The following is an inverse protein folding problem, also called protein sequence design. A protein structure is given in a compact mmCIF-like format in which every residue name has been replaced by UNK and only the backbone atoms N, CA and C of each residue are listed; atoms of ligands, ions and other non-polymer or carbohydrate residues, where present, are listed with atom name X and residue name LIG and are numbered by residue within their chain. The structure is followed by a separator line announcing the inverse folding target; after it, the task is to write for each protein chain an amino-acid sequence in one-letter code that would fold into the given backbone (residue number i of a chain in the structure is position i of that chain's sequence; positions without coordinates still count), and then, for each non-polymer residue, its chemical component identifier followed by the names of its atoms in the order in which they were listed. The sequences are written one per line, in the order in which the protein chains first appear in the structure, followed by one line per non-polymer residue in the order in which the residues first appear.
data_IF_819468621382
#
_entry.id   IF_819468621382
#
_cell.length_a   1.000
_cell.length_b   1.000
_cell.length_c   1.000
_cell.angle_alpha   90.00
_cell.angle_beta   90.00
_cell.angle_gamma   90.00
#
_symmetry.space_group_name_H-M   'P 1'
#
loop_
_entity.id
_entity.type
_entity.pdbx_description
1 polymer ?
#
# COMPACT_ATOMS: atom_id res chain seq x y z
N UNK A 1 -8.52 -17.06 -17.64
CA UNK A 1 -7.46 -17.50 -16.71
C UNK A 1 -6.52 -16.14 -16.89
N UNK A 2 -6.22 -15.24 -15.76
CA UNK A 2 -5.38 -13.89 -16.42
C UNK A 2 -3.95 -14.41 -17.00
N UNK A 3 -3.65 -13.69 -17.67
CA UNK A 3 -2.39 -13.84 -17.79
C UNK A 3 -1.19 -12.88 -17.50
N UNK A 4 -1.28 -12.58 -16.20
CA UNK A 4 -0.43 -11.88 -15.22
C UNK A 4 1.01 -11.55 -16.33
N UNK A 5 1.43 -12.15 -16.51
CA UNK A 5 2.51 -11.69 -17.30
C UNK A 5 2.93 -11.03 -18.29
N UNK A 6 1.90 -11.57 -19.53
CA UNK A 6 1.75 -10.61 -20.23
C UNK A 6 1.17 -9.43 -20.82
N UNK A 7 -0.07 -9.01 -19.72
CA UNK A 7 -0.16 -8.14 -19.08
C UNK A 7 0.26 -7.12 -18.34
N UNK A 8 1.10 -7.67 -17.16
CA UNK A 8 2.37 -6.80 -16.96
C UNK A 8 2.95 -5.83 -17.67
N UNK A 9 3.64 -6.61 -18.52
CA UNK A 9 4.69 -6.72 -19.83
C UNK A 9 3.77 -5.26 -20.56
N UNK A 10 2.33 -5.35 -21.07
CA UNK A 10 1.72 -4.23 -21.69
C UNK A 10 2.09 -3.19 -20.82
N UNK A 11 1.17 -3.50 -19.80
CA UNK A 11 0.88 -1.63 -19.02
C UNK A 11 2.62 -1.30 -18.74
N UNK A 12 3.74 -1.61 -18.61
CA UNK A 12 5.13 -1.39 -18.38
C UNK A 12 5.70 -0.68 -19.31
N UNK A 13 4.83 -1.24 -20.84
CA UNK A 13 5.43 -0.89 -21.87
C UNK A 13 5.21 0.68 -22.05
N UNK A 14 3.80 1.02 -21.35
CA UNK A 14 3.30 2.05 -21.74
C UNK A 14 3.41 2.98 -20.16
N UNK A 15 4.45 2.80 -19.42
CA UNK A 15 4.77 3.53 -18.66
C UNK A 15 5.97 4.41 -18.53
N UNK A 16 6.36 5.79 -18.17
CA UNK A 16 8.07 6.33 -18.80
C UNK A 16 8.22 5.85 -17.21
N UNK A 17 9.77 5.82 -17.50
CA UNK A 17 10.80 5.15 -16.65
C UNK A 17 10.84 5.45 -15.09
N UNK A 18 10.24 6.81 -14.95
CA UNK A 18 10.48 7.45 -13.52
C UNK A 18 8.94 6.83 -12.97
N UNK A 19 7.96 6.40 -13.04
CA UNK A 19 7.34 6.11 -12.81
C UNK A 19 6.92 4.83 -12.20
N UNK A 20 6.74 4.33 -11.07
CA UNK A 20 6.55 3.15 -10.26
C UNK A 20 5.27 3.01 -10.09
N UNK A 21 4.85 1.28 -10.52
CA UNK A 21 3.51 0.82 -11.02
C UNK A 21 3.45 0.09 -9.61
N UNK A 22 2.22 0.42 -8.75
CA UNK A 22 1.48 -0.36 -7.42
C UNK A 22 0.79 -1.46 -8.30
N UNK A 23 0.99 -2.83 -8.29
CA UNK A 23 -0.28 -3.84 -8.78
C UNK A 23 -0.79 -4.22 -7.19
N UNK A 24 -2.06 -3.94 -7.66
CA UNK A 24 -3.27 -3.80 -6.78
C UNK A 24 -3.54 -5.22 -6.79
N UNK A 25 -3.25 -6.13 -5.41
CA UNK A 25 -2.88 -7.60 -5.49
C UNK A 25 -4.22 -7.88 -4.19
N UNK A 26 -4.57 -7.01 -3.58
CA UNK A 26 -5.79 -7.33 -2.98
C UNK A 26 -7.49 -8.76 -3.57
N UNK A 27 -7.62 -9.37 -2.51
CA UNK A 27 -8.53 -10.11 -2.64
C UNK A 27 -8.09 -11.28 -3.89
N UNK A 28 -6.54 -11.50 -4.91
CA UNK A 28 -5.93 -12.31 -5.74
C UNK A 28 -5.20 -13.03 -4.60
N UNK A 29 -5.23 -14.40 -5.25
CA UNK A 29 -4.08 -14.95 -4.63
C UNK A 29 -3.03 -15.28 -5.06
N UNK A 30 -1.73 -15.39 -4.14
CA UNK A 30 -0.35 -15.67 -4.24
C UNK A 30 0.05 -16.04 -5.34
N UNK A 31 -0.65 -17.15 -6.42
CA UNK A 31 -0.18 -17.09 -7.49
C UNK A 31 0.05 -16.26 -8.36
N UNK A 32 -0.86 -15.52 -8.57
CA UNK A 32 -0.98 -14.20 -9.13
C UNK A 32 -0.14 -13.46 -8.85
N UNK A 33 0.07 -12.97 -7.33
CA UNK A 33 1.12 -12.19 -7.11
C UNK A 33 2.44 -12.59 -7.21
N UNK A 34 3.03 -13.91 -7.33
CA UNK A 34 4.71 -14.86 -7.68
C UNK A 34 4.53 -14.85 -9.42
N UNK A 35 3.14 -14.87 -10.06
CA UNK A 35 3.87 -14.25 -11.58
C UNK A 35 3.85 -13.06 -11.80
N UNK A 36 3.07 -11.73 -11.44
CA UNK A 36 3.88 -10.53 -11.27
C UNK A 36 5.34 -10.72 -10.61
N UNK A 37 5.43 -10.89 -9.92
CA UNK A 37 6.88 -11.06 -9.09
C UNK A 37 8.38 -11.62 -10.02
N UNK A 38 7.66 -12.29 -10.91
CA UNK A 38 8.16 -13.47 -11.55
C UNK A 38 9.01 -12.26 -12.67
N UNK A 39 7.93 -11.32 -13.00
CA UNK A 39 8.13 -10.47 -13.85
C UNK A 39 9.01 -9.34 -13.52
N UNK A 40 9.42 -8.64 -12.43
CA UNK A 40 10.30 -8.20 -11.45
C UNK A 40 9.24 -7.37 -10.78
N UNK A 41 7.52 -7.40 -10.88
CA UNK A 41 7.67 -6.42 -10.14
C UNK A 41 7.44 -6.89 -8.36
N UNK A 42 7.64 -5.89 -7.88
CA UNK A 42 8.05 -5.62 -6.40
C UNK A 42 7.30 -5.09 -5.42
N UNK A 43 6.22 -4.15 -6.18
CA UNK A 43 5.47 -2.91 -5.24
C UNK A 43 4.24 -3.54 -5.31
N UNK A 44 3.27 -4.06 -4.62
CA UNK A 44 1.78 -4.15 -4.24
C UNK A 44 1.19 -3.80 -3.50
N UNK A 45 -0.07 -3.48 -3.41
CA UNK A 45 -0.68 -2.64 -2.69
C UNK A 45 -2.02 -3.72 -2.13
N UNK A 46 -2.54 -3.74 -1.12
CA UNK A 46 -3.28 -4.01 -0.21
C UNK A 46 -4.12 -3.26 0.74
N UNK A 47 -5.67 -3.84 0.89
CA UNK A 47 -6.52 -2.80 1.58
C UNK A 47 -6.76 -3.38 2.90
N UNK A 48 -6.51 -4.54 3.13
CA UNK A 48 -6.88 -5.09 4.16
C UNK A 48 -5.68 -5.87 5.40
N UNK A 49 -5.74 -5.46 6.49
CA UNK A 49 -4.48 -6.21 7.37
C UNK A 49 -4.26 -7.08 7.42
N UNK A 50 -5.43 -8.07 7.40
CA UNK A 50 -5.48 -9.17 7.70
C UNK A 50 -4.71 -10.39 6.96
N UNK A 51 -5.28 -9.54 5.35
CA UNK A 51 -4.91 -10.18 4.37
C UNK A 51 -3.05 -9.96 3.95
N UNK A 52 -2.82 -8.80 3.88
CA UNK A 52 -1.88 -8.38 3.82
C UNK A 52 -0.54 -8.85 4.95
N UNK A 53 -0.83 -9.20 6.36
CA UNK A 53 -0.29 -9.92 7.26
C UNK A 53 0.19 -11.75 6.54
N UNK A 54 -0.88 -12.13 5.85
CA UNK A 54 -0.57 -13.55 5.82
C UNK A 54 0.11 -13.77 4.63
N UNK A 55 -0.25 -12.55 3.36
CA UNK A 55 0.67 -12.22 2.48
C UNK A 55 2.08 -12.37 2.05
N UNK A 56 2.64 -11.11 3.20
CA UNK A 56 3.44 -11.13 4.07
C UNK A 56 4.12 -12.15 4.03
N UNK A 57 3.75 -12.71 5.05
CA UNK A 57 4.37 -14.24 6.07
C UNK A 57 4.53 -15.23 5.27
N UNK A 58 3.88 -15.52 3.87
CA UNK A 58 4.50 -16.59 2.93
C UNK A 58 4.52 -16.22 1.47
N UNK A 59 4.75 -14.89 1.76
CA UNK A 59 5.65 -14.37 0.24
C UNK A 59 6.81 -13.69 0.42
N UNK A 60 7.51 -13.86 -0.76
CA UNK A 60 9.31 -13.22 -0.78
C UNK A 60 8.72 -11.69 0.20
N UNK A 61 10.04 -12.00 0.86
CA UNK A 61 10.23 -10.53 1.88
C UNK A 61 11.39 -9.31 1.42
N UNK A 62 11.40 -9.43 -0.13
CA UNK A 62 11.72 -8.21 -0.98
C UNK A 62 10.73 -7.61 -1.72
N UNK A 63 9.55 -7.96 -1.36
CA UNK A 63 7.83 -7.09 -1.91
C UNK A 63 7.83 -5.95 -1.04
N UNK A 64 7.82 -4.81 -1.56
CA UNK A 64 7.65 -3.44 -1.02
C UNK A 64 5.74 -3.58 -1.06
N UNK A 65 5.48 -3.51 -0.16
CA UNK A 65 4.12 -3.50 0.78
C UNK A 65 3.46 -1.87 0.60
N UNK A 66 2.25 -1.58 -0.24
CA UNK A 66 1.50 -0.27 0.15
C UNK A 66 0.30 -0.88 1.07
N UNK A 67 0.30 -0.04 1.70
CA UNK A 67 -1.61 0.10 1.77
C UNK A 67 -2.31 1.16 1.59
N UNK A 68 -2.71 0.37 0.75
CA UNK A 68 -4.14 1.59 -0.24
C UNK A 68 -5.16 1.54 0.00
N UNK A 69 -5.43 1.07 1.27
CA UNK A 69 -7.15 1.27 1.71
C UNK A 69 -7.15 2.30 2.90
N UNK A 70 -8.53 2.41 3.38
CA UNK A 70 -8.27 2.96 4.55
C UNK A 70 -8.26 2.57 6.06
N UNK A 71 -7.00 2.60 6.51
CA UNK A 71 -6.16 1.70 7.66
C UNK A 71 -6.96 2.45 9.05
N UNK A 72 -7.67 1.87 9.66
CA UNK A 72 -7.76 2.25 11.00
C UNK A 72 -6.55 2.51 11.93
N UNK A 73 -6.49 3.24 12.84
CA UNK A 73 -5.55 4.02 13.90
C UNK A 73 -4.93 2.63 14.32
N UNK A 74 -5.71 1.62 15.56
CA UNK A 74 -5.87 0.91 16.19
C UNK A 74 -4.75 -0.27 15.46
N UNK A 75 -4.90 -0.36 13.96
CA UNK A 75 -4.35 -1.32 13.30
C UNK A 75 -2.89 -0.82 12.29
N UNK A 76 -2.64 -0.19 12.77
CA UNK A 76 -1.09 0.60 12.35
C UNK A 76 -0.24 -0.37 12.93
N UNK A 77 -0.11 -0.48 14.07
CA UNK A 77 0.82 -1.66 14.69
C UNK A 77 1.13 -3.01 14.33
N UNK A 78 -0.03 -3.24 12.90
CA UNK A 78 0.39 -4.91 12.64
C UNK A 78 0.80 -4.73 11.65
N UNK A 79 1.32 -3.59 10.86
CA UNK A 79 1.73 -3.48 9.30
C UNK A 79 3.10 -2.21 9.70
N UNK A 80 3.04 -2.07 10.67
CA UNK A 80 4.47 -1.11 10.61
C UNK A 80 5.69 -1.76 10.78
N UNK A 81 5.67 -2.90 11.11
CA UNK A 81 7.17 -3.61 10.82
C UNK A 81 7.48 -3.56 9.51
N UNK A 82 7.00 -3.93 8.39
CA UNK A 82 6.88 -3.84 7.10
C UNK A 82 6.84 -3.34 6.14
N UNK A 83 5.93 -2.44 6.65
CA UNK A 83 4.90 -1.80 5.28
C UNK A 83 5.94 -0.32 4.50
N UNK A 84 5.58 0.08 3.42
CA UNK A 84 6.76 0.85 2.53
C UNK A 84 6.14 2.07 2.71
N UNK A 85 4.85 1.85 2.33
CA UNK A 85 3.73 3.07 2.01
C UNK A 85 2.75 3.02 2.42
N UNK A 86 1.75 3.79 3.24
CA UNK A 86 0.24 3.71 3.59
C UNK A 86 0.08 5.16 3.15
N UNK A 87 -1.25 5.22 2.16
CA UNK A 87 -1.68 5.93 0.93
C UNK A 87 -2.66 7.00 1.29
N UNK A 88 -3.49 5.99 2.22
CA UNK A 88 -4.56 6.94 2.74
C UNK A 88 -4.55 7.29 3.46
N UNK A 89 -3.58 8.48 4.23
CA UNK A 89 -3.44 9.17 5.57
C UNK A 89 -4.02 10.01 5.95
N UNK A 90 -5.52 9.95 6.27
CA UNK A 90 -6.72 11.00 6.28
C UNK A 90 -6.84 11.80 7.80
N UNK A 91 -6.04 11.64 8.82
CA UNK A 91 -6.40 12.46 9.97
C UNK A 91 -4.73 12.16 10.32
N UNK A 92 -4.97 13.57 11.19
CA UNK A 92 -3.61 13.60 12.20
C UNK A 92 -3.46 12.55 12.89
N UNK A 93 -4.59 11.85 13.97
CA UNK A 93 -4.37 11.03 14.56
C UNK A 93 -3.99 9.91 14.35
N UNK A 94 -4.31 9.52 12.66
CA UNK A 94 -3.56 8.23 12.07
C UNK A 94 -2.25 8.63 11.77
N UNK A 95 -1.78 10.05 11.47
CA UNK A 95 -0.21 9.96 11.14
C UNK A 95 0.43 10.11 12.36
N UNK A 96 -0.31 10.47 13.29
CA UNK A 96 0.45 10.69 14.50
C UNK A 96 0.90 9.00 15.33
N UNK A 97 0.09 8.40 14.70
CA UNK A 97 0.49 6.91 15.08
C UNK A 97 1.48 6.51 14.08
N UNK A 98 1.19 6.53 13.03
CA UNK A 98 2.38 5.63 11.95
C UNK A 98 3.40 6.33 12.27
N UNK A 99 3.76 7.65 12.63
CA UNK A 99 5.25 8.19 13.22
C UNK A 99 5.59 7.11 14.03
N UNK A 100 4.63 6.89 15.41
CA UNK A 100 5.14 6.23 16.97
C UNK A 100 5.35 5.02 16.25
N UNK A 101 4.76 4.29 15.37
CA UNK A 101 5.22 2.90 15.52
C UNK A 101 6.44 2.99 13.98
N UNK A 102 6.71 3.85 13.14
CA UNK A 102 8.02 3.99 13.09
C UNK A 102 9.08 3.83 14.08
N UNK A 103 8.68 5.08 14.98
CA UNK A 103 9.77 5.19 15.68
C UNK A 103 9.68 3.93 16.18
N UNK A 104 9.16 3.29 16.87
CA UNK A 104 9.51 1.99 17.45
C UNK A 104 10.13 0.92 16.79
N UNK A 105 9.56 0.82 15.50
CA UNK A 105 10.35 -0.20 14.87
C UNK A 105 12.13 0.05 14.24
N UNK A 106 11.97 1.29 14.25
CA UNK A 106 13.23 1.88 13.64
C UNK A 106 13.09 2.24 12.50
N UNK A 107 11.98 2.53 11.98
CA UNK A 107 11.18 2.00 10.09
C UNK A 107 11.45 3.94 9.98
N UNK A 108 11.39 4.13 8.59
CA UNK A 108 10.73 5.30 7.78
C UNK A 108 9.76 4.89 7.10
N UNK A 109 8.54 5.57 6.97
CA UNK A 109 7.54 4.67 6.44
C UNK A 109 7.10 5.98 6.00
N UNK A 110 7.21 5.68 4.55
CA UNK A 110 6.32 6.78 3.42
C UNK A 110 5.29 7.42 3.58
N UNK A 111 4.18 8.18 3.36
CA UNK A 111 3.10 8.13 3.55
C UNK A 111 2.33 9.01 2.02
N UNK A 112 1.09 9.24 1.95
CA UNK A 112 0.67 9.77 1.32
C UNK A 112 -0.70 10.94 2.11
N UNK A 113 -0.73 12.09 2.16
CA UNK A 113 -1.97 12.70 2.86
C UNK A 113 -2.85 12.68 1.65
N UNK A 114 -4.02 12.28 2.15
CA UNK A 114 -5.31 12.65 1.61
C UNK A 114 -6.12 13.97 2.16
N UNK A 115 -6.30 14.50 1.21
CA UNK A 115 -6.38 15.94 1.48
C UNK A 115 -8.10 16.55 1.15
N UNK A 116 -9.14 16.57 1.74
CA UNK A 116 -10.22 17.12 1.61
C UNK A 116 -10.65 18.10 0.66
N UNK A 117 -10.39 18.53 -0.38
CA UNK A 117 -10.48 19.72 -0.90
C UNK A 117 -11.76 20.19 -2.15
N UNK A 118 -13.05 18.79 -2.25
CA UNK A 118 -14.00 19.39 -2.35
C UNK A 118 -15.27 19.75 -1.34
N UNK A 119 -16.13 20.46 -1.45
CA UNK A 119 -17.27 20.73 -0.33
C UNK A 119 -18.21 19.76 -0.19
N UNK A 120 -18.04 18.46 -0.74
CA UNK A 120 -18.61 17.62 -0.57
C UNK A 120 -18.18 16.75 0.85
N UNK A 121 -19.76 16.06 1.27
CA UNK A 121 -19.23 15.42 2.71
C UNK A 121 -18.33 13.87 2.67
N UNK A 122 -17.09 14.26 2.35
CA UNK A 122 -16.79 13.44 2.41
C UNK A 122 -16.42 12.99 3.77
N UNK A 123 -16.01 11.31 4.47
CA UNK A 123 -15.78 11.05 5.88
C UNK A 123 -14.31 10.87 5.99
N UNK A 124 -13.59 10.81 4.82
CA UNK A 124 -11.78 10.76 4.90
C UNK A 124 -11.64 12.18 4.35
N UNK A 125 -9.86 11.90 4.60
CA UNK A 125 -9.00 13.00 4.30
C UNK A 125 -9.35 14.24 4.91
N UNK A 126 -8.09 14.50 5.22
CA UNK A 126 -7.70 16.16 5.72
C UNK A 126 -8.18 17.38 5.20
N UNK A 127 -8.67 18.19 5.72
CA UNK A 127 -9.01 19.52 5.47
C UNK A 127 -7.58 20.30 5.10
N UNK A 128 -7.28 21.30 4.56
CA UNK A 128 -6.93 22.35 4.47
C UNK A 128 -6.47 23.03 5.68
N UNK A 129 -7.07 23.22 6.38
CA UNK A 129 -7.29 24.21 7.65
C UNK A 129 -6.76 23.62 8.62
N UNK A 130 -7.04 21.95 8.45
CA UNK A 130 -6.80 20.84 9.75
C UNK A 130 -5.05 21.40 10.15
#
# INVERSE_FOLDING_TARGET
MYDVKSNLRAVREQLPEQVRLVAVSKFHPDEYIMAAYEEGQRIFGESHEQELKRKQESLPKDIEWHFIGHLQTNKVKYIAPYISMIEAVDSMKLLREIDKQAAKYDRTIDVLLELHIAEEETKYGLTLDA
#
